data_IF_599518887861
#
_entry.id   IF_599518887861
#
_cell.length_a   1.000
_cell.length_b   1.000
_cell.length_c   1.000
_cell.angle_alpha   90.00
_cell.angle_beta   90.00
_cell.angle_gamma   90.00
#
_symmetry.space_group_name_H-M   'P 1'
#
loop_
_entity.id
_entity.type
_entity.pdbx_description
1 polymer ?
#
# COMPACT_ATOMS: atom_id res chain seq x y z
N UNK A 1 -13.05 -6.46 -5.94
CA UNK A 1 -13.53 -7.57 -4.70
C UNK A 1 -14.20 -6.91 -3.97
N UNK A 2 -15.10 -7.58 -3.48
CA UNK A 2 -16.09 -7.52 -2.83
C UNK A 2 -15.59 -7.39 -1.16
N UNK A 3 -16.87 -7.27 -0.14
CA UNK A 3 -16.35 -7.07 1.21
C UNK A 3 -16.11 -8.88 1.38
N UNK A 4 -17.44 -9.50 1.31
CA UNK A 4 -16.93 -10.88 1.84
C UNK A 4 -16.27 -11.79 1.24
N UNK A 5 -15.56 -11.70 -0.25
CA UNK A 5 -14.59 -12.38 -1.06
C UNK A 5 -13.11 -12.08 -0.24
N UNK A 6 -12.51 -10.82 0.33
CA UNK A 6 -12.02 -10.26 1.31
C UNK A 6 -11.72 -11.03 2.56
N UNK A 7 -13.18 -11.16 3.31
CA UNK A 7 -13.04 -11.83 3.95
C UNK A 7 -12.75 -13.15 4.24
N UNK A 8 -12.71 -14.05 3.16
CA UNK A 8 -12.56 -15.48 2.72
C UNK A 8 -11.42 -15.68 1.88
N UNK A 9 -10.40 -14.67 1.95
CA UNK A 9 -9.20 -15.27 1.16
C UNK A 9 -8.49 -15.57 1.91
N UNK A 10 -7.74 -16.88 1.72
CA UNK A 10 -6.10 -17.36 2.58
C UNK A 10 -5.28 -16.54 2.85
N UNK A 11 -5.12 -16.57 3.99
CA UNK A 11 -3.77 -15.48 4.64
C UNK A 11 -2.88 -15.18 3.90
N UNK A 12 -2.23 -16.04 2.57
CA UNK A 12 -1.23 -16.10 1.77
C UNK A 12 -1.57 -15.08 1.15
N UNK A 13 -3.00 -14.97 0.35
CA UNK A 13 -3.56 -14.00 -0.68
C UNK A 13 -3.99 -12.83 -0.14
N UNK A 14 -4.60 -12.59 1.25
CA UNK A 14 -4.76 -11.21 1.63
C UNK A 14 -3.34 -10.54 2.38
N UNK A 15 -2.38 -11.47 2.79
CA UNK A 15 -1.59 -10.93 2.29
C UNK A 15 -0.55 -10.08 1.39
N UNK A 16 -0.90 -10.63 0.56
CA UNK A 16 -0.69 -10.24 -0.98
C UNK A 16 -1.40 -8.94 -1.67
N UNK A 17 -2.94 -9.32 -1.16
CA UNK A 17 -3.85 -8.60 -0.92
C UNK A 17 -3.54 -6.80 -0.28
N UNK A 18 -3.38 -7.08 0.61
CA UNK A 18 -3.06 -5.59 1.33
C UNK A 18 -1.89 -5.01 1.24
N UNK A 19 -0.88 -6.21 1.14
CA UNK A 19 0.64 -5.68 0.28
C UNK A 19 0.49 -4.52 -0.79
N UNK A 20 -0.63 -4.28 -1.47
CA UNK A 20 -0.55 -3.70 -2.79
C UNK A 20 -1.08 -2.29 -2.10
N UNK A 21 -1.55 -1.86 -0.71
CA UNK A 21 -1.55 -0.66 -0.41
C UNK A 21 -0.93 -0.03 0.29
N UNK A 22 -0.49 -1.08 1.04
CA UNK A 22 0.86 -0.01 1.81
C UNK A 22 2.01 -1.70 2.11
N UNK A 23 3.19 -0.85 1.96
CA UNK A 23 3.89 -2.02 2.13
C UNK A 23 5.20 -2.92 3.19
N UNK A 24 4.61 -2.02 4.31
CA UNK A 24 4.64 -2.11 5.53
C UNK A 24 4.16 -4.01 6.36
N UNK A 25 5.44 -4.25 6.77
CA UNK A 25 5.06 -5.83 6.52
C UNK A 25 4.33 -6.22 7.62
N UNK A 26 4.40 -5.37 8.86
CA UNK A 26 4.08 -5.21 10.09
C UNK A 26 2.49 -4.65 10.10
N UNK A 27 2.15 -3.69 9.51
CA UNK A 27 0.61 -2.95 8.53
C UNK A 27 -0.29 -4.19 8.17
N UNK A 28 0.38 -4.64 7.45
CA UNK A 28 -0.65 -6.13 6.14
C UNK A 28 -0.91 -6.95 7.65
N UNK A 29 -0.03 -7.48 8.36
CA UNK A 29 -0.18 -9.03 9.34
C UNK A 29 -0.98 -8.21 9.97
N UNK A 30 -1.18 -6.84 10.45
CA UNK A 30 -2.45 -6.80 11.20
C UNK A 30 -3.72 -6.45 10.48
N UNK A 31 -3.61 -5.69 9.44
CA UNK A 31 -5.10 -6.19 8.46
C UNK A 31 -5.01 -7.63 8.01
N UNK A 32 -4.26 -8.69 8.28
CA UNK A 32 -4.76 -9.76 8.04
C UNK A 32 -5.36 -10.97 8.69
N UNK A 33 -4.99 -9.83 10.11
CA UNK A 33 -5.35 -10.64 11.41
C UNK A 33 -7.02 -9.90 12.04
N UNK A 34 -6.97 -8.83 11.24
CA UNK A 34 -8.19 -8.40 11.43
C UNK A 34 -9.52 -8.76 10.94
N UNK A 35 -9.38 -9.59 10.16
CA UNK A 35 -10.67 -10.10 9.25
C UNK A 35 -10.94 -11.15 10.09
N UNK A 36 -12.46 -11.32 10.06
CA UNK A 36 -13.53 -10.88 9.00
C UNK A 36 -14.04 -9.05 9.66
N UNK A 37 -14.22 -8.34 8.25
CA UNK A 37 -14.50 -7.04 8.45
C UNK A 37 -15.99 -7.21 8.66
N UNK A 38 -16.91 -6.26 9.25
CA UNK A 38 -18.46 -6.30 9.14
C UNK A 38 -19.05 -4.65 8.11
N UNK A 39 -17.88 -4.20 7.91
CA UNK A 39 -17.90 -3.42 6.33
C UNK A 39 -16.62 -2.67 6.52
N UNK A 40 -17.02 -1.48 4.83
CA UNK A 40 -15.65 -1.01 4.21
C UNK A 40 -15.48 -0.27 5.69
N UNK A 41 -16.28 0.96 6.56
CA UNK A 41 -16.22 1.80 7.26
C UNK A 41 -14.96 0.86 8.36
N UNK A 42 -15.29 -0.60 8.83
CA UNK A 42 -14.83 -1.42 9.46
C UNK A 42 -13.18 -1.36 9.20
N UNK A 43 -13.01 -1.45 7.72
CA UNK A 43 -11.42 -1.93 7.01
C UNK A 43 -10.84 -0.75 7.48
N UNK A 44 -11.30 0.59 7.18
CA UNK A 44 -10.58 2.06 7.14
C UNK A 44 -10.28 2.06 8.65
N UNK A 45 -11.11 1.74 9.35
CA UNK A 45 -10.57 2.33 11.17
C UNK A 45 -9.62 1.13 11.49
N UNK A 46 -9.54 -0.11 11.34
CA UNK A 46 -8.51 -1.03 11.35
C UNK A 46 -7.23 -0.39 11.10
N UNK A 47 -7.58 -0.36 9.27
CA UNK A 47 -6.43 0.19 8.72
C UNK A 47 -5.49 1.89 9.09
N UNK A 48 -6.51 2.44 9.87
CA UNK A 48 -5.98 3.55 10.63
C UNK A 48 -5.37 3.11 11.89
N UNK A 49 -5.88 2.59 12.52
CA UNK A 49 -5.59 1.79 14.26
C UNK A 49 -4.00 1.03 13.41
N UNK A 50 -4.03 -0.20 13.23
CA UNK A 50 -2.63 -0.23 12.01
C UNK A 50 -1.43 0.68 11.84
N UNK A 51 -2.04 1.72 11.09
CA UNK A 51 -0.71 2.44 11.15
C UNK A 51 -0.39 3.54 11.97
N UNK A 52 -1.39 3.60 12.67
CA UNK A 52 -0.75 4.32 13.96
C UNK A 52 0.17 3.99 15.02
N UNK A 53 -0.25 2.22 14.78
CA UNK A 53 0.22 1.21 15.61
C UNK A 53 1.73 0.95 15.22
N UNK A 54 2.70 1.46 14.44
CA UNK A 54 3.93 1.52 13.75
C UNK A 54 4.98 2.12 14.35
N UNK A 55 5.74 1.33 14.64
CA UNK A 55 7.46 1.85 14.83
C UNK A 55 7.88 2.83 13.40
N UNK A 56 8.41 3.24 14.06
CA UNK A 56 9.45 4.28 12.95
C UNK A 56 10.05 3.36 11.56
N UNK A 57 10.84 1.99 12.58
CA UNK A 57 11.72 1.13 10.80
C UNK A 57 9.87 0.80 9.89
N UNK A 58 8.90 0.55 10.68
CA UNK A 58 7.60 0.39 9.88
C UNK A 58 7.36 0.89 8.54
N UNK A 59 7.74 2.20 9.43
CA UNK A 59 7.63 3.41 8.04
C UNK A 59 8.38 3.37 7.22
N UNK A 60 9.85 2.97 7.48
CA UNK A 60 10.79 2.70 6.49
C UNK A 60 10.00 2.03 5.36
N UNK A 61 9.88 0.80 6.06
CA UNK A 61 9.33 -0.66 5.02
C UNK A 61 8.44 0.14 4.44
N UNK A 62 7.57 0.26 4.68
CA UNK A 62 6.10 1.07 3.97
C UNK A 62 6.78 2.29 2.68
N UNK A 63 7.47 3.14 2.86
CA UNK A 63 8.31 4.04 2.33
C UNK A 63 9.39 3.61 0.92
N UNK A 64 10.20 2.02 1.81
CA UNK A 64 11.12 1.92 0.65
C UNK A 64 10.39 1.03 -0.49
N UNK A 65 9.05 0.57 -0.29
CA UNK A 65 7.88 -0.16 -0.89
C UNK A 65 7.59 0.76 -1.86
N UNK A 66 7.36 2.31 -2.40
CA UNK A 66 7.12 3.05 -2.98
C UNK A 66 8.20 3.54 -3.80
N UNK A 67 7.53 3.93 -5.41
CA UNK A 67 8.45 4.70 -6.22
C UNK A 67 8.48 6.26 -6.29
N UNK A 68 9.85 6.33 -5.96
CA UNK A 68 10.34 7.68 -5.78
C UNK A 68 9.19 8.77 -7.14
N UNK A 69 8.35 9.87 -6.39
CA UNK A 69 7.94 10.82 -7.13
C UNK A 69 8.50 10.73 -8.45
N UNK A 70 7.70 10.46 -9.76
CA UNK A 70 8.26 11.07 -11.32
C UNK A 70 9.51 10.14 -11.37
N UNK A 71 9.98 9.36 -10.91
CA UNK A 71 10.87 8.14 -11.20
C UNK A 71 10.16 6.89 -10.53
N UNK A 72 9.04 6.15 -11.70
CA UNK A 72 8.29 4.87 -11.18
C UNK A 72 8.98 3.65 -11.67
N UNK A 73 10.53 3.97 -12.07
CA UNK A 73 11.45 2.84 -12.33
C UNK A 73 11.83 2.51 -11.30
N UNK A 74 12.22 3.82 -10.53
CA UNK A 74 13.65 3.27 -8.66
C UNK A 74 12.65 2.07 -7.70
N UNK A 75 11.55 1.58 -8.46
CA UNK A 75 10.85 0.90 -7.43
C UNK A 75 12.33 -0.74 -7.37
N UNK A 76 12.32 -0.79 -6.33
CA UNK A 76 13.27 -2.26 -5.83
C UNK A 76 12.06 -3.31 -6.57
N UNK A 77 12.95 -4.19 -6.81
CA UNK A 77 12.78 -5.27 -7.39
C UNK A 77 11.13 -6.76 -6.22
N UNK A 78 11.78 -6.14 -5.05
CA UNK A 78 11.34 -6.73 -4.22
C UNK A 78 9.19 -6.34 -4.00
N UNK A 79 9.22 -5.03 -4.57
CA UNK A 79 7.87 -4.27 -4.37
C UNK A 79 7.49 -4.01 -5.74
N UNK A 80 7.46 -4.82 -6.78
CA UNK A 80 6.99 -4.49 -8.23
C UNK A 80 5.86 -4.57 -8.53
N UNK A 81 4.87 -5.34 -7.80
CA UNK A 81 3.61 -5.67 -7.73
C UNK A 81 2.87 -4.28 -7.15
N UNK A 82 3.44 -3.22 -6.73
CA UNK A 82 2.55 -1.83 -6.34
C UNK A 82 2.88 -1.44 -7.35
N UNK A 83 3.81 -1.36 -8.37
CA UNK A 83 4.15 -0.24 -9.60
C UNK A 83 3.09 0.30 -10.27
N UNK A 84 2.18 -0.57 -10.60
CA UNK A 84 1.04 -0.23 -11.49
C UNK A 84 -0.02 0.67 -10.74
N UNK A 85 -0.45 0.72 -9.73
CA UNK A 85 -0.91 1.45 -8.26
C UNK A 85 -0.46 2.73 -8.48
N UNK A 86 0.99 2.73 -8.29
CA UNK A 86 1.96 4.21 -8.18
C UNK A 86 1.74 4.49 -9.52
N UNK A 87 2.07 3.49 -10.70
CA UNK A 87 1.84 4.83 -11.81
C UNK A 87 0.77 5.41 -12.21
N UNK A 88 -0.59 4.97 -11.84
CA UNK A 88 -1.88 5.55 -11.44
C UNK A 88 -1.94 6.75 -10.99
N UNK A 89 -1.43 6.51 -9.65
CA UNK A 89 -1.53 7.84 -8.47
C UNK A 89 -0.43 9.21 -9.24
N UNK A 90 0.62 8.73 -9.68
CA UNK A 90 1.37 9.43 -9.91
C UNK A 90 1.18 10.03 -11.75
N UNK A 91 0.16 9.45 -12.06
CA UNK A 91 -0.62 9.63 -14.01
C UNK A 91 -0.05 10.98 -14.08
N UNK A 92 -0.60 12.35 -13.01
CA UNK A 92 -0.87 13.78 -13.17
C UNK A 92 0.77 14.28 -13.39
N UNK A 93 1.50 13.61 -12.54
CA UNK A 93 2.84 13.61 -12.89
C UNK A 93 3.70 13.90 -14.18
N UNK A 94 3.20 13.43 -15.27
CA UNK A 94 3.67 13.43 -16.11
C UNK A 94 2.70 14.82 -16.83
N UNK A 95 2.10 15.19 -16.77
CA UNK A 95 1.49 16.91 -17.09
C UNK A 95 2.56 18.07 -16.29
N UNK A 96 3.11 17.81 -15.63
CA UNK A 96 3.83 18.44 -14.79
C UNK A 96 4.89 18.99 -16.49
N UNK A 97 5.17 20.57 -15.98
CA UNK A 97 6.01 21.55 -16.93
C UNK A 97 7.43 21.35 -16.28
N UNK A 98 8.64 21.07 -17.39
CA UNK A 98 9.93 21.29 -16.93
C UNK A 98 10.24 22.33 -15.70
N UNK A 99 9.58 22.85 -15.64
CA UNK A 99 9.88 24.17 -14.64
C UNK A 99 9.11 23.78 -12.59
N UNK A 100 8.44 22.40 -13.11
CA UNK A 100 8.24 21.86 -11.98
C UNK A 100 9.21 20.62 -11.57
N UNK A 101 9.88 20.18 -12.68
CA UNK A 101 10.42 18.95 -12.50
C UNK A 101 11.61 18.91 -12.05
N UNK A 102 12.40 20.06 -12.44
CA UNK A 102 13.56 20.24 -11.87
C UNK A 102 14.49 21.03 -10.68
N UNK A 103 13.30 20.96 -9.85
CA UNK A 103 13.61 20.76 -8.53
C UNK A 103 15.03 20.56 -7.71
#
# INVERSE_FOLDING_TARGET
MILEDLNQLPAAEANHTFMQCCTSSTWVNKMVAARPFSSALAIKKAADEAWQGLAEQDYFEAFEGHPKIGDVSSLRAKYANTKELAGNEQGLVKEANDEVLEV
#
